data_IF_174195588188
#
_entry.id   IF_174195588188
#
_cell.length_a   1.000
_cell.length_b   1.000
_cell.length_c   1.000
_cell.angle_alpha   90.00
_cell.angle_beta   90.00
_cell.angle_gamma   90.00
#
_symmetry.space_group_name_H-M   'P 1'
#
loop_
_entity.id
_entity.type
_entity.pdbx_description
1 polymer ?
#
# COMPACT_ATOMS: atom_id res chain seq x y z
N UNK A 1 17.52 19.68 -42.80
CA UNK A 1 16.61 18.67 -42.26
C UNK A 1 17.69 17.59 -41.20
N UNK A 2 18.12 18.42 -40.48
CA UNK A 2 19.07 17.53 -39.07
C UNK A 2 18.77 18.35 -38.03
N UNK A 3 18.12 19.49 -37.64
CA UNK A 3 17.82 20.42 -36.93
C UNK A 3 16.69 19.79 -35.65
N UNK A 4 15.79 19.31 -36.53
CA UNK A 4 14.22 18.59 -36.18
C UNK A 4 14.75 17.24 -35.43
N UNK A 5 15.43 16.29 -36.11
CA UNK A 5 16.17 15.21 -35.78
C UNK A 5 16.94 15.26 -34.05
N UNK A 6 17.64 16.36 -33.88
CA UNK A 6 18.23 16.41 -32.84
C UNK A 6 17.27 16.79 -31.80
N UNK A 7 16.42 18.00 -32.25
CA UNK A 7 15.57 18.15 -30.88
C UNK A 7 14.67 16.91 -30.50
N UNK A 8 14.02 16.51 -31.30
CA UNK A 8 13.56 14.78 -31.10
C UNK A 8 14.35 13.91 -30.25
N UNK A 9 15.74 14.09 -30.13
CA UNK A 9 16.32 13.58 -29.57
C UNK A 9 16.56 13.84 -28.15
N UNK A 10 16.19 14.60 -27.93
CA UNK A 10 16.70 15.69 -26.50
C UNK A 10 15.58 15.78 -25.54
N UNK A 11 14.15 15.69 -26.23
CA UNK A 11 12.68 15.61 -25.32
C UNK A 11 12.21 14.15 -25.08
N UNK A 12 13.12 13.43 -25.36
CA UNK A 12 12.43 11.41 -25.56
C UNK A 12 12.93 11.45 -23.77
N UNK A 13 14.19 11.59 -23.23
CA UNK A 13 14.15 10.97 -22.23
C UNK A 13 13.04 11.45 -20.80
N UNK A 14 12.67 13.10 -21.44
CA UNK A 14 11.65 13.78 -20.71
C UNK A 14 10.18 12.85 -20.45
N UNK A 15 9.97 12.62 -21.92
CA UNK A 15 8.74 11.86 -21.97
C UNK A 15 8.33 10.60 -21.24
N UNK A 16 9.12 9.62 -21.54
CA UNK A 16 9.45 8.41 -20.51
C UNK A 16 9.55 8.72 -19.24
N UNK A 17 10.43 9.42 -18.52
CA UNK A 17 10.05 10.10 -17.07
C UNK A 17 8.90 10.68 -16.52
N UNK A 18 7.76 10.90 -17.96
CA UNK A 18 6.69 11.74 -17.21
C UNK A 18 5.85 10.13 -17.03
N UNK A 19 5.79 9.42 -18.26
CA UNK A 19 4.81 8.64 -18.45
C UNK A 19 4.86 7.46 -16.92
N UNK A 20 6.49 7.42 -16.42
CA UNK A 20 6.92 6.83 -15.38
C UNK A 20 6.19 7.34 -14.33
N UNK A 21 5.98 8.89 -14.24
CA UNK A 21 5.42 9.88 -13.19
C UNK A 21 4.40 9.50 -12.92
N UNK A 22 3.39 9.61 -13.97
CA UNK A 22 2.45 9.67 -14.21
C UNK A 22 1.62 8.30 -13.71
N UNK A 23 2.07 6.58 -14.10
CA UNK A 23 1.88 5.93 -13.57
C UNK A 23 2.38 5.58 -11.24
N UNK A 24 3.05 6.36 -11.71
CA UNK A 24 3.54 6.34 -10.05
C UNK A 24 2.50 6.97 -9.46
N UNK A 25 2.41 8.49 -9.99
CA UNK A 25 1.16 8.95 -9.40
C UNK A 25 -0.22 8.43 -9.56
N UNK A 26 -0.64 7.88 -10.31
CA UNK A 26 -1.86 6.92 -10.14
C UNK A 26 -1.46 5.56 -9.54
N UNK A 27 -0.84 4.69 -9.36
CA UNK A 27 0.06 3.77 -8.16
C UNK A 27 -0.74 4.35 -6.69
N UNK A 28 0.21 5.67 -6.52
CA UNK A 28 -0.33 6.13 -5.09
C UNK A 28 -1.69 6.44 -4.92
N UNK A 29 -2.37 6.91 -6.07
CA UNK A 29 -3.85 7.38 -6.15
C UNK A 29 -4.96 5.82 -5.90
N UNK A 30 -4.50 4.96 -6.93
CA UNK A 30 -4.80 3.39 -6.74
C UNK A 30 -4.53 2.70 -5.01
N UNK A 31 -3.54 2.66 -4.49
CA UNK A 31 -3.34 2.63 -3.41
C UNK A 31 -3.76 2.52 -2.51
N UNK A 32 -4.22 4.34 -2.42
CA UNK A 32 -4.58 4.92 -1.27
C UNK A 32 -6.16 4.49 -1.01
N UNK A 33 -6.59 4.18 -2.35
CA UNK A 33 -8.02 3.91 -2.68
C UNK A 33 -7.91 2.68 -1.71
N UNK A 34 -7.58 1.67 -1.98
CA UNK A 34 -7.36 -0.03 -1.45
C UNK A 34 -7.29 0.50 0.37
N UNK A 35 -6.15 1.53 1.02
CA UNK A 35 -5.84 1.61 2.06
C UNK A 35 -7.49 2.01 2.66
N UNK A 36 -8.12 2.98 2.11
CA UNK A 36 -9.39 2.93 2.33
C UNK A 36 -10.11 1.92 1.88
N UNK A 37 -10.16 1.22 0.87
CA UNK A 37 -11.01 -0.03 0.89
C UNK A 37 -11.31 -0.68 2.16
N UNK A 38 -10.22 -1.33 2.52
CA UNK A 38 -9.55 -1.73 3.70
C UNK A 38 -10.56 -1.24 5.32
N UNK A 39 -10.26 0.14 4.94
CA UNK A 39 -10.41 0.80 6.32
C UNK A 39 -12.00 0.91 6.25
N UNK A 40 -13.06 0.77 5.61
CA UNK A 40 -13.99 0.57 4.89
C UNK A 40 -14.61 -1.16 5.53
N UNK A 41 -14.38 -1.42 4.76
CA UNK A 41 -14.17 -2.89 4.62
C UNK A 41 -14.07 -3.88 6.36
N UNK A 42 -13.17 -3.17 6.96
CA UNK A 42 -13.04 -3.47 8.61
C UNK A 42 -14.30 -3.16 9.31
N UNK A 43 -14.18 -1.42 9.16
CA UNK A 43 -15.42 -1.14 10.01
C UNK A 43 -16.78 -1.39 9.80
N UNK A 44 -17.09 -2.07 8.69
CA UNK A 44 -18.57 -2.77 8.39
C UNK A 44 -18.27 -3.87 9.06
N UNK A 45 -17.09 -5.00 8.94
CA UNK A 45 -17.02 -6.36 9.46
C UNK A 45 -16.77 -6.80 10.67
N UNK A 46 -16.05 -5.48 11.95
CA UNK A 46 -16.21 -5.42 12.59
C UNK A 46 -17.65 -6.01 13.96
N UNK A 47 -18.39 -4.93 13.27
CA UNK A 47 -20.17 -5.09 13.86
C UNK A 47 -20.63 -6.21 13.43
N UNK A 48 -20.05 -6.77 12.72
CA UNK A 48 -20.70 -8.48 11.94
C UNK A 48 -19.78 -9.77 12.89
N UNK A 49 -18.74 -9.84 12.79
CA UNK A 49 -17.52 -10.84 13.37
C UNK A 49 -16.70 -9.97 14.95
N UNK A 50 -16.97 -9.27 15.11
CA UNK A 50 -16.02 -8.77 16.07
C UNK A 50 -14.71 -8.15 15.63
N UNK A 51 -14.07 -7.63 16.42
CA UNK A 51 -12.55 -6.96 16.43
C UNK A 51 -11.72 -8.13 16.18
N UNK A 52 -10.77 -8.24 15.25
CA UNK A 52 -9.74 -8.89 15.01
C UNK A 52 -9.38 -9.17 13.57
N UNK A 53 -8.65 -10.78 13.62
CA UNK A 53 -7.88 -10.93 11.49
C UNK A 53 -9.73 -11.52 11.05
N UNK A 54 -10.69 -11.83 11.79
CA UNK A 54 -11.52 -12.37 11.10
C UNK A 54 -12.50 -11.66 10.39
N UNK A 55 -12.23 -10.20 11.04
CA UNK A 55 -12.32 -8.56 10.24
C UNK A 55 -11.73 -8.16 8.88
N UNK A 56 -10.30 -8.55 9.15
CA UNK A 56 -9.72 -8.00 7.37
C UNK A 56 -9.94 -8.83 6.04
N UNK A 57 -10.19 -7.89 5.35
CA UNK A 57 -10.00 -8.93 3.95
C UNK A 57 -9.36 -9.68 3.94
N UNK A 58 -9.22 -11.08 3.23
CA UNK A 58 -8.63 -12.18 2.82
C UNK A 58 -8.27 -12.18 1.40
N UNK A 59 -8.76 -11.23 0.55
CA UNK A 59 -8.25 -11.27 -0.88
C UNK A 59 -8.63 -9.84 -1.67
N UNK A 60 -8.43 -9.69 -2.46
CA UNK A 60 -8.29 -8.54 -3.14
C UNK A 60 -10.06 -8.19 -4.06
N UNK A 61 -10.43 -9.40 -4.14
CA UNK A 61 -11.77 -9.92 -4.78
C UNK A 61 -13.12 -9.48 -3.84
N UNK A 62 -12.58 -10.07 -2.25
CA UNK A 62 -13.54 -9.08 -0.98
C UNK A 62 -13.71 -8.14 -1.22
N UNK A 63 -12.89 -6.89 -1.29
CA UNK A 63 -12.87 -5.92 -1.74
C UNK A 63 -13.51 -5.42 -2.66
N UNK A 64 -13.07 -5.69 -4.12
CA UNK A 64 -14.29 -5.60 -5.30
C UNK A 64 -15.96 -5.57 -4.89
N UNK A 65 -15.93 -7.22 -4.13
CA UNK A 65 -17.28 -7.97 -4.35
C UNK A 65 -17.99 -6.73 -3.14
N UNK A 66 -17.45 -6.20 -1.76
CA UNK A 66 -18.06 -4.75 -1.23
C UNK A 66 -17.91 -5.21 0.12
N UNK A 67 -18.04 -4.63 0.99
CA UNK A 67 -18.19 -4.93 2.32
C UNK A 67 -19.67 -5.70 2.81
N UNK A 68 -20.37 -6.42 3.39
CA UNK A 68 -21.64 -6.43 4.04
C UNK A 68 -21.76 -5.21 5.11
N UNK A 69 -22.95 -4.67 4.54
CA UNK A 69 -23.70 -3.60 5.18
C UNK A 69 -25.11 -4.03 5.49
N UNK A 70 -24.96 -4.72 6.79
CA UNK A 70 -26.41 -5.85 6.98
C UNK A 70 -26.86 -7.08 6.69
N UNK A 71 -27.84 -7.66 6.70
CA UNK A 71 -28.54 -8.90 5.95
C UNK A 71 -28.21 -8.99 4.75
N UNK A 72 -28.46 -8.15 2.97
CA UNK A 72 -28.75 -8.23 2.26
C UNK A 72 -27.97 -7.39 1.27
N UNK A 73 -26.96 -6.48 1.58
CA UNK A 73 -26.61 -5.11 0.69
C UNK A 73 -25.47 -5.10 1.21
N UNK A 74 -24.57 -5.48 -0.37
CA UNK A 74 -23.38 -5.11 -0.02
C UNK A 74 -22.96 -3.42 -0.62
N UNK A 75 -21.91 -2.79 -0.01
CA UNK A 75 -21.47 -1.90 -0.57
C UNK A 75 -20.00 -1.93 -0.97
N UNK A 76 -20.05 -1.81 -2.60
CA UNK A 76 -18.64 -1.44 -3.20
C UNK A 76 -17.78 -0.58 -2.18
N UNK A 77 -16.98 -1.40 -2.12
CA UNK A 77 -15.43 -0.44 -1.35
C UNK A 77 -14.63 0.03 -2.00
N UNK A 78 -14.30 -1.02 -3.34
CA UNK A 78 -13.21 -0.58 -4.34
C UNK A 78 -13.27 -0.74 -5.43
N UNK A 79 -13.22 -0.28 -6.68
CA UNK A 79 -13.14 0.19 -7.67
C UNK A 79 -12.39 -0.75 -8.28
N UNK A 80 -12.82 -1.18 -9.41
CA UNK A 80 -11.97 -2.73 -10.41
C UNK A 80 -11.05 -1.83 -10.58
N UNK A 81 -10.80 -0.64 -11.32
CA UNK A 81 -9.29 -0.25 -11.61
C UNK A 81 -8.21 -0.14 -10.85
N UNK A 82 -8.54 0.06 -9.32
CA UNK A 82 -7.78 0.06 -8.21
C UNK A 82 -6.94 -1.14 -7.61
N UNK A 83 -8.31 -2.36 -7.71
CA UNK A 83 -7.56 -3.56 -7.68
C UNK A 83 -6.53 -4.36 -8.74
N UNK A 84 -5.90 -2.87 -9.76
CA UNK A 84 -4.83 -3.40 -10.94
C UNK A 84 -3.64 -2.36 -9.76
N UNK A 85 -2.35 -2.79 -9.97
CA UNK A 85 -1.11 -2.33 -10.37
C UNK A 85 -0.79 -1.66 -11.21
N UNK A 86 -0.52 -0.23 -11.49
CA UNK A 86 -0.01 0.17 -12.84
C UNK A 86 1.62 0.15 -12.89
N UNK A 87 2.14 0.05 -11.87
CA UNK A 87 3.52 -0.02 -11.88
C UNK A 87 4.01 -1.42 -11.54
N UNK A 88 3.06 -2.95 -12.03
CA UNK A 88 3.62 -3.97 -11.74
C UNK A 88 3.46 -4.75 -13.26
N UNK A 89 4.52 -5.47 -13.71
CA UNK A 89 4.16 -6.09 -15.45
C UNK A 89 2.48 -7.11 -14.71
N UNK A 90 3.00 -7.60 -13.63
CA UNK A 90 1.26 -8.83 -13.79
C UNK A 90 -0.15 -7.68 -13.43
N UNK A 91 0.82 -6.63 -12.85
CA UNK A 91 -0.99 -5.85 -12.90
C UNK A 91 -1.69 -5.99 -11.63
N UNK A 92 -1.30 -6.94 -10.56
CA UNK A 92 -1.31 -7.28 -9.15
C UNK A 92 -0.81 -6.24 -7.84
N UNK A 93 -1.18 -6.74 -6.96
CA UNK A 93 -0.60 -5.84 -5.34
C UNK A 93 -0.01 -6.60 -5.20
N UNK A 94 0.90 -6.66 -4.34
CA UNK A 94 1.46 -7.81 -3.24
C UNK A 94 0.63 -7.31 -1.65
N UNK A 95 -0.28 -8.01 -1.35
CA UNK A 95 -1.03 -8.32 -0.31
C UNK A 95 -0.05 -8.21 1.36
N UNK A 96 -0.14 -7.17 2.21
CA UNK A 96 0.48 -7.28 3.30
C UNK A 96 -0.03 -8.00 4.30
N UNK A 97 0.56 -8.63 5.27
CA UNK A 97 -0.15 -9.87 6.34
C UNK A 97 0.15 -8.76 7.42
N UNK A 98 -0.89 -9.23 8.48
CA UNK A 98 -0.55 -8.51 9.94
C UNK A 98 0.75 -9.16 10.57
N UNK A 99 1.59 -8.48 11.36
CA UNK A 99 2.17 -8.89 12.16
C UNK A 99 4.29 -9.19 11.32
N UNK A 100 4.01 -8.46 9.79
CA UNK A 100 5.14 -9.28 9.10
C UNK A 100 6.11 -7.80 9.19
N UNK A 101 7.48 -8.36 9.10
CA UNK A 101 8.42 -6.80 9.29
C UNK A 101 8.30 -5.87 8.06
N UNK A 102 8.07 -6.32 7.50
CA UNK A 102 7.94 -5.12 6.41
C UNK A 102 6.83 -4.10 6.55
N UNK A 103 5.76 -4.24 7.65
CA UNK A 103 5.00 -3.08 8.22
C UNK A 103 6.02 -2.30 9.27
N UNK A 104 6.37 -2.95 10.45
CA UNK A 104 7.18 -2.39 11.49
C UNK A 104 8.59 -1.83 10.52
N UNK A 105 9.09 -1.82 9.45
CA UNK A 105 10.54 -1.10 8.97
C UNK A 105 9.79 0.04 8.02
N UNK A 106 8.43 0.13 7.19
CA UNK A 106 7.57 1.12 6.88
C UNK A 106 7.38 2.31 7.60
N UNK A 107 6.63 1.71 8.66
CA UNK A 107 6.71 2.37 9.79
C UNK A 107 7.78 3.45 10.26
N UNK A 108 8.57 2.54 10.33
CA UNK A 108 9.82 3.76 11.17
C UNK A 108 10.10 4.59 10.11
N UNK A 109 10.04 3.86 8.69
CA UNK A 109 10.55 4.52 7.50
C UNK A 109 9.94 6.26 7.81
N UNK A 110 8.45 6.01 7.67
CA UNK A 110 7.56 7.13 8.19
C UNK A 110 7.95 7.84 8.94
N UNK A 111 8.01 7.79 10.27
CA UNK A 111 8.74 7.99 11.82
C UNK A 111 9.72 8.52 11.04
N UNK A 112 11.06 8.23 10.98
CA UNK A 112 11.81 9.28 9.88
C UNK A 112 11.79 10.35 9.17
N UNK A 113 10.64 10.31 8.12
CA UNK A 113 10.04 11.12 7.56
C UNK A 113 9.52 11.87 8.04
N UNK A 114 9.00 11.89 9.37
CA UNK A 114 7.87 12.62 10.12
C UNK A 114 8.78 13.56 11.48
N UNK A 115 9.82 13.68 11.38
CA UNK A 115 11.02 14.19 12.27
C UNK A 115 10.10 13.97 13.43
N UNK A 116 10.66 12.23 14.05
CA UNK A 116 10.20 10.91 14.78
C UNK A 116 8.21 11.13 15.49
N UNK A 117 8.03 11.57 15.08
CA UNK A 117 6.31 11.92 15.22
C UNK A 117 6.06 10.78 14.59
N UNK A 118 4.91 10.21 15.32
CA UNK A 118 4.06 8.80 15.16
C UNK A 118 3.17 9.44 14.69
N UNK A 119 2.62 8.98 12.89
CA UNK A 119 1.45 9.22 12.54
C UNK A 119 0.26 8.43 13.21
N UNK A 120 -0.83 9.03 14.17
CA UNK A 120 -1.71 8.39 14.87
C UNK A 120 -3.08 8.37 13.49
N UNK A 121 -3.88 7.46 13.67
CA UNK A 121 -5.04 7.38 12.84
C UNK A 121 -5.98 8.01 14.05
N UNK A 122 -6.98 8.61 12.86
CA UNK A 122 -7.89 9.34 13.49
C UNK A 122 -9.46 8.36 13.66
N UNK A 123 -8.95 7.85 13.15
CA UNK A 123 -10.57 6.02 13.20
C UNK A 123 -10.05 5.29 14.84
N UNK A 124 -11.02 5.91 15.63
CA UNK A 124 -11.09 4.64 16.88
C UNK A 124 -10.53 3.24 16.53
N UNK A 125 -11.80 2.52 15.43
CA UNK A 125 -11.34 0.81 15.29
C UNK A 125 -10.28 0.85 14.43
N UNK A 126 -9.46 1.85 13.57
CA UNK A 126 -8.36 1.55 12.83
C UNK A 126 -7.10 1.67 14.21
N UNK A 127 -7.16 2.09 15.12
CA UNK A 127 -6.35 2.33 16.18
C UNK A 127 -6.55 1.38 17.04
N UNK A 128 -7.66 0.16 16.87
CA UNK A 128 -7.33 -1.24 17.90
C UNK A 128 -6.90 -2.16 16.91
N UNK A 129 -6.96 -2.09 15.45
CA UNK A 129 -6.16 -2.93 14.64
C UNK A 129 -4.89 -2.73 14.22
N UNK A 130 -4.40 -1.26 14.65
CA UNK A 130 -2.74 -1.34 14.60
C UNK A 130 -2.03 -1.22 15.90
N UNK A 131 -2.68 -1.26 16.93
CA UNK A 131 -2.73 -2.05 18.51
C UNK A 131 -2.22 -3.56 18.56
N UNK A 132 -2.80 -3.99 17.81
CA UNK A 132 -3.06 -5.67 17.61
C UNK A 132 -2.19 -6.07 16.89
N UNK A 133 -2.20 -5.98 15.54
CA UNK A 133 -1.60 -5.85 14.04
C UNK A 133 -0.38 -5.57 13.65
N UNK A 134 0.41 -4.42 14.17
CA UNK A 134 1.09 -3.92 13.78
C UNK A 134 2.11 -3.07 15.08
N UNK A 135 2.72 -3.65 15.73
CA UNK A 135 3.23 -3.96 16.81
C UNK A 135 4.37 -3.21 16.89
N UNK A 136 4.84 -1.97 16.50
CA UNK A 136 6.42 -1.38 16.92
C UNK A 136 7.36 -1.76 17.24
N UNK A 137 7.90 -2.93 17.21
CA UNK A 137 9.12 -3.27 18.03
C UNK A 137 10.14 -1.89 17.64
N UNK A 138 10.45 -1.11 18.32
CA UNK A 138 11.53 -0.50 18.28
C UNK A 138 12.65 -0.74 18.87
N UNK A 139 13.56 -1.75 18.14
CA UNK A 139 15.00 -2.63 18.67
C UNK A 139 15.86 -1.18 17.95
N UNK A 140 16.26 -0.50 18.73
CA UNK A 140 17.36 0.22 18.83
C UNK A 140 18.30 -0.52 18.86
N UNK A 141 18.74 -0.84 17.35
CA UNK A 141 19.72 -1.92 17.34
C UNK A 141 20.64 -1.54 15.89
N UNK A 142 21.45 -0.93 15.87
CA UNK A 142 22.47 -0.46 14.79
C UNK A 142 22.43 -1.46 13.60
N UNK A 143 21.20 -2.09 12.88
CA UNK A 143 21.45 -2.55 11.31
C UNK A 143 21.43 -1.77 10.56
N UNK A 144 22.46 -1.50 9.49
CA UNK A 144 22.65 -0.59 8.31
C UNK A 144 21.60 -1.03 7.09
N UNK A 145 21.04 -0.19 6.27
CA UNK A 145 19.97 -0.06 5.15
C UNK A 145 20.66 -1.53 4.61
N UNK A 146 19.83 -2.68 4.76
CA UNK A 146 20.16 -4.00 3.84
C UNK A 146 18.57 -4.24 3.82
N UNK A 147 17.78 -3.75 2.80
CA UNK A 147 16.69 -4.41 2.33
C UNK A 147 16.61 -5.71 2.42
N UNK A 148 15.40 -6.27 2.69
CA UNK A 148 15.43 -7.78 2.43
C UNK A 148 13.51 -7.71 3.25
N UNK A 149 12.99 -6.75 1.93
CA UNK A 149 11.66 -7.86 1.82
C UNK A 149 11.61 -9.02 0.73
N UNK A 150 11.22 -9.47 1.99
CA UNK A 150 11.62 -11.22 1.82
C UNK A 150 9.98 -11.28 0.79
N UNK A 151 11.15 -11.81 -0.54
CA UNK A 151 9.91 -12.17 -1.54
C UNK A 151 9.97 -13.68 -1.77
N UNK A 152 8.44 -13.89 -0.88
CA UNK A 152 7.68 -15.87 -1.37
C UNK A 152 6.67 -15.36 -0.18
N UNK A 153 5.40 -14.83 -1.17
CA UNK A 153 4.54 -15.79 -1.32
C UNK A 153 3.34 -14.78 -2.63
N UNK A 154 3.67 -15.20 -3.40
CA UNK A 154 2.99 -14.03 -4.86
C UNK A 154 1.45 -15.24 -4.57
N UNK A 155 1.14 -16.04 -4.06
CA UNK A 155 -0.32 -15.91 -3.88
C UNK A 155 -0.94 -16.27 -2.74
N UNK A 156 -0.53 -15.31 -1.62
CA UNK A 156 -1.20 -15.24 -0.47
C UNK A 156 -2.70 -14.98 -0.14
N UNK A 157 -3.62 -15.88 0.29
CA UNK A 157 -4.78 -16.25 0.15
C UNK A 157 -5.03 -15.77 1.83
N UNK A 158 -5.69 -14.99 2.48
CA UNK A 158 -5.77 -14.82 4.26
C UNK A 158 -5.29 -12.90 4.36
N UNK A 159 -5.72 -13.04 5.39
CA UNK A 159 -5.97 -11.19 6.33
C UNK A 159 -4.72 -10.84 5.77
N UNK A 160 -5.43 -9.43 4.99
CA UNK A 160 -3.98 -8.43 4.85
C UNK A 160 -4.73 -6.74 5.08
N UNK A 161 -3.81 -6.24 5.96
CA UNK A 161 -4.09 -4.58 6.41
C UNK A 161 -3.37 -3.76 5.61
N UNK A 162 -2.73 -4.22 4.15
CA UNK A 162 -1.66 -3.33 3.27
C UNK A 162 -1.90 -4.00 2.10
N UNK A 163 -1.17 -3.09 0.99
CA UNK A 163 -0.97 -3.53 -0.41
C UNK A 163 0.27 -2.63 -0.67
N UNK A 164 0.99 -3.41 -1.24
CA UNK A 164 2.09 -3.09 -1.71
C UNK A 164 2.52 -3.12 -3.66
N UNK A 165 3.45 -2.21 -4.40
CA UNK A 165 3.98 -2.64 -5.33
C UNK A 165 4.30 -3.99 -5.75
N UNK A 166 4.95 -5.05 -6.71
CA UNK A 166 5.37 -5.83 -7.06
C UNK A 166 6.73 -5.28 -7.82
N UNK A 167 6.29 -4.32 -7.84
CA UNK A 167 7.74 -3.84 -8.77
C UNK A 167 8.61 -3.03 -7.96
N UNK A 168 10.54 -3.52 -8.02
CA UNK A 168 11.53 -3.35 -7.57
C UNK A 168 12.11 -2.28 -7.63
N UNK A 169 11.60 -1.56 -8.93
CA UNK A 169 12.13 -0.27 -9.35
C UNK A 169 12.63 0.59 -8.86
N UNK A 170 13.31 1.41 -8.91
CA UNK A 170 13.28 2.93 -8.31
C UNK A 170 12.13 3.83 -8.96
N UNK A 171 11.60 4.76 -7.99
CA UNK A 171 10.53 5.56 -8.10
C UNK A 171 11.23 6.98 -8.95
N UNK A 172 10.36 7.38 -9.45
CA UNK A 172 10.88 9.39 -9.66
C UNK A 172 10.60 10.25 -8.56
N UNK A 173 9.33 9.57 -8.25
CA UNK A 173 8.31 10.36 -7.01
C UNK A 173 8.56 9.59 -5.02
N UNK A 174 9.34 10.71 -4.69
CA UNK A 174 8.72 9.70 -3.42
C UNK A 174 7.81 9.60 -2.59
N UNK A 175 7.62 7.80 -1.52
CA UNK A 175 6.33 8.72 -0.61
C UNK A 175 6.74 7.64 0.44
N UNK A 176 6.59 8.88 1.64
CA UNK A 176 7.38 9.10 2.88
C UNK A 176 8.69 9.09 2.72
N UNK A 177 9.14 9.57 1.87
CA UNK A 177 10.81 9.49 1.65
C UNK A 177 11.26 7.85 1.36
N UNK A 178 10.28 7.11 0.59
CA UNK A 178 10.72 6.12 0.34
C UNK A 178 10.83 5.75 -1.32
N UNK A 179 12.20 5.67 -2.05
CA UNK A 179 12.07 5.54 -3.27
C UNK A 179 12.19 4.01 -4.39
N UNK A 180 11.31 3.29 -3.53
CA UNK A 180 11.10 2.07 -4.31
C UNK A 180 10.05 1.69 -4.41
N UNK A 181 9.36 1.43 -5.13
CA UNK A 181 8.02 1.04 -5.18
C UNK A 181 7.40 -0.15 -4.41
N UNK A 182 8.20 -1.21 -4.42
CA UNK A 182 8.29 -2.33 -3.04
C UNK A 182 8.01 -1.87 -1.78
N UNK A 183 8.59 -0.95 -1.16
CA UNK A 183 8.55 -0.09 0.08
C UNK A 183 7.15 0.78 -0.15
N UNK A 184 6.43 0.74 -0.80
CA UNK A 184 5.71 1.68 -1.12
C UNK A 184 4.39 1.00 -0.37
N UNK A 185 3.99 1.25 0.64
CA UNK A 185 2.87 0.69 1.78
C UNK A 185 1.63 1.58 1.93
N UNK A 186 0.46 1.00 1.41
CA UNK A 186 -0.49 1.21 1.43
C UNK A 186 -1.67 0.98 2.70
N UNK A 187 -1.86 1.64 3.26
CA UNK A 187 -1.87 1.07 4.71
C UNK A 187 -2.85 1.78 5.25
N UNK A 188 -4.25 1.73 6.03
CA UNK A 188 -5.33 2.58 7.07
C UNK A 188 -4.54 3.14 7.61
N UNK A 189 -3.96 2.26 8.79
CA UNK A 189 -3.15 2.70 10.13
C UNK A 189 -2.03 4.28 10.52
N UNK A 190 -2.01 4.51 9.26
CA UNK A 190 -1.01 5.51 9.53
C UNK A 190 -1.57 7.06 8.91
N UNK A 191 -3.06 7.04 8.95
CA UNK A 191 -3.88 8.30 8.93
C UNK A 191 -4.63 8.64 9.26
#
# INVERSE_FOLDING_TARGET
MAVIAIFAMAAAPSIRQQALREREREAIFRGEQIAEAIRVYYSYQIRISGPGEPSLPTSMDQLLEGAQTGRTKKLQVLRASAARDPLSDSGEWRLIRPGRTEMADFAREIMLYSENIRPNTSDSQIKLLADVMAPFSISVGNSGLSGSASARDDNYSGPFIAAASRSKSNSVIYYYGIARHDGWIFTPIFR
#
